data_IF_195310245307
#
_entry.id   IF_195310245307
#
_cell.length_a   1.000
_cell.length_b   1.000
_cell.length_c   1.000
_cell.angle_alpha   90.00
_cell.angle_beta   90.00
_cell.angle_gamma   90.00
#
_symmetry.space_group_name_H-M   'P 1'
#
loop_
_entity.id
_entity.type
_entity.pdbx_description
1 polymer ?
#
# COMPACT_ATOMS: atom_id res chain seq x y z
N UNK A 1 -6.74 -21.32 -22.53
CA UNK A 1 -7.12 -20.58 -20.92
C UNK A 1 -7.41 -19.32 -21.19
N UNK A 2 -7.92 -19.00 -20.47
CA UNK A 2 -8.87 -17.49 -20.19
C UNK A 2 -8.23 -16.69 -18.77
N UNK A 3 -8.16 -15.34 -19.38
CA UNK A 3 -7.50 -14.66 -18.43
C UNK A 3 -8.12 -13.59 -18.32
N UNK A 4 -7.34 -12.66 -17.03
CA UNK A 4 -7.85 -11.04 -17.07
C UNK A 4 -6.72 -10.05 -17.50
N UNK A 5 -6.76 -9.12 -18.00
CA UNK A 5 -5.57 -7.98 -18.22
C UNK A 5 -6.13 -6.87 -17.54
N UNK A 6 -5.14 -6.88 -16.48
CA UNK A 6 -5.49 -5.14 -15.84
C UNK A 6 -4.09 -4.22 -16.22
N UNK A 7 -4.79 -3.40 -16.87
CA UNK A 7 -3.54 -2.17 -17.36
C UNK A 7 -3.88 -0.87 -16.28
N UNK A 8 -2.09 -0.35 -16.42
CA UNK A 8 -2.32 0.69 -15.12
C UNK A 8 -1.26 1.47 -16.20
N UNK A 9 -1.75 2.75 -15.93
CA UNK A 9 -1.21 3.64 -16.29
C UNK A 9 -2.26 4.20 -18.03
N UNK A 10 -1.69 5.20 -18.15
CA UNK A 10 -2.28 5.43 -19.81
C UNK A 10 -3.89 4.92 -19.89
N UNK A 11 -4.43 5.49 -19.03
CA UNK A 11 -5.90 4.90 -19.25
C UNK A 11 -6.36 6.02 -19.51
N UNK A 12 -7.01 6.41 -20.69
CA UNK A 12 -8.37 7.34 -20.71
C UNK A 12 -9.42 7.46 -20.47
N UNK A 13 -9.88 7.96 -19.54
CA UNK A 13 -11.64 8.24 -18.91
C UNK A 13 -12.51 7.70 -19.67
N UNK A 14 -12.69 6.57 -20.83
CA UNK A 14 -13.48 5.70 -20.83
C UNK A 14 -13.67 5.05 -20.45
N UNK A 15 -14.83 5.09 -19.59
CA UNK A 15 -15.76 4.49 -18.64
C UNK A 15 -15.46 2.85 -19.42
N UNK A 16 -15.28 2.15 -18.37
CA UNK A 16 -15.41 0.97 -18.79
C UNK A 16 -16.90 0.32 -19.22
N UNK A 17 -17.41 0.43 -20.49
CA UNK A 17 -18.88 0.43 -20.97
C UNK A 17 -18.80 -1.00 -21.63
N UNK A 18 -19.49 -2.03 -21.01
CA UNK A 18 -19.74 -3.42 -21.55
C UNK A 18 -18.94 -4.66 -20.85
N UNK A 19 -18.27 -4.13 -19.44
CA UNK A 19 -17.51 -4.87 -18.66
C UNK A 19 -18.44 -6.35 -18.04
N UNK A 20 -18.30 -7.46 -18.27
CA UNK A 20 -19.39 -8.41 -17.81
C UNK A 20 -19.46 -7.71 -16.00
N UNK A 21 -20.40 -8.81 -15.53
CA UNK A 21 -20.85 -8.37 -14.22
C UNK A 21 -19.87 -8.85 -13.06
N UNK A 22 -19.43 -9.97 -13.43
CA UNK A 22 -18.02 -10.39 -12.42
C UNK A 22 -16.77 -9.61 -12.41
N UNK A 23 -16.83 -8.46 -13.18
CA UNK A 23 -16.18 -7.62 -13.09
C UNK A 23 -16.29 -6.46 -12.92
N UNK A 24 -17.30 -6.18 -12.28
CA UNK A 24 -18.22 -4.22 -11.96
C UNK A 24 -17.64 -4.35 -10.77
N UNK A 25 -17.58 -5.33 -8.96
CA UNK A 25 -17.29 -4.86 -8.19
C UNK A 25 -15.68 -4.71 -8.09
N UNK A 26 -14.86 -5.16 -8.79
CA UNK A 26 -13.57 -5.03 -9.15
C UNK A 26 -13.03 -3.62 -9.69
N UNK A 27 -13.48 -3.08 -11.15
CA UNK A 27 -13.54 -2.03 -11.70
C UNK A 27 -14.02 -0.77 -10.88
N UNK A 28 -15.14 -1.11 -10.26
CA UNK A 28 -15.74 0.22 -9.06
C UNK A 28 -14.70 0.27 -7.51
N UNK A 29 -14.27 -0.57 -7.20
CA UNK A 29 -12.98 -0.82 -6.21
C UNK A 29 -11.32 -0.25 -6.44
N UNK A 30 -11.46 -0.45 -7.83
CA UNK A 30 -9.89 -0.04 -8.47
C UNK A 30 -10.12 0.63 -9.65
N UNK A 31 -10.69 1.85 -9.32
CA UNK A 31 -11.18 2.69 -10.98
C UNK A 31 -10.16 3.30 -11.31
N UNK A 32 -8.66 3.04 -11.20
CA UNK A 32 -7.60 3.91 -11.81
C UNK A 32 -6.92 2.61 -12.77
N UNK A 33 -7.56 1.12 -12.87
CA UNK A 33 -7.29 -0.19 -13.24
C UNK A 33 -7.99 -0.07 -14.91
N UNK A 34 -7.46 -0.06 -15.86
CA UNK A 34 -8.72 -0.62 -16.57
C UNK A 34 -8.51 -2.25 -16.95
N UNK A 35 -9.82 -3.09 -16.73
CA UNK A 35 -9.91 -4.16 -16.76
C UNK A 35 -10.09 -4.59 -18.50
N UNK A 36 -9.74 -5.63 -18.83
CA UNK A 36 -9.83 -6.18 -20.07
C UNK A 36 -9.90 -8.12 -20.08
N UNK A 37 -11.08 -8.66 -20.60
CA UNK A 37 -10.87 -10.06 -21.15
C UNK A 37 -10.44 -10.62 -21.75
N UNK A 38 -9.50 -11.44 -21.66
CA UNK A 38 -8.24 -12.21 -22.48
C UNK A 38 -8.80 -13.79 -22.94
N UNK A 39 -9.67 -13.78 -23.97
CA UNK A 39 -10.06 -15.17 -24.59
C UNK A 39 -8.62 -15.98 -25.07
N UNK A 40 -7.73 -15.20 -25.39
CA UNK A 40 -6.32 -15.46 -25.97
C UNK A 40 -5.16 -14.39 -25.46
N UNK A 41 -4.02 -14.98 -25.69
CA UNK A 41 -2.58 -13.82 -25.90
C UNK A 41 -3.53 -12.53 -26.14
N UNK A 42 -2.73 -11.23 -25.45
CA UNK A 42 -2.85 -10.20 -26.00
C UNK A 42 -2.13 -9.84 -27.13
N UNK A 43 -3.40 -9.44 -28.70
CA UNK A 43 -2.94 -8.39 -29.78
C UNK A 43 -1.83 -6.81 -29.49
N UNK A 44 -1.21 -6.75 -28.29
CA UNK A 44 -1.11 -4.71 -28.32
C UNK A 44 0.10 -5.52 -27.59
N UNK A 45 0.74 -4.21 -28.20
CA UNK A 45 2.28 -4.47 -27.55
C UNK A 45 2.68 -4.18 -25.97
N UNK A 46 1.79 -4.01 -25.27
CA UNK A 46 1.66 -2.85 -23.81
C UNK A 46 2.74 -4.17 -22.94
N UNK A 47 3.91 -3.88 -22.49
CA UNK A 47 4.47 -4.60 -21.19
C UNK A 47 3.40 -5.20 -20.09
N UNK A 48 3.94 -6.63 -20.46
CA UNK A 48 2.98 -7.25 -19.64
C UNK A 48 3.69 -8.40 -18.61
N UNK A 49 3.50 -8.41 -17.20
CA UNK A 49 3.48 -10.05 -16.19
C UNK A 49 2.61 -10.67 -16.63
N UNK A 50 2.70 -11.59 -16.96
CA UNK A 50 1.67 -13.05 -16.62
C UNK A 50 1.71 -13.73 -15.25
N UNK A 51 0.98 -13.94 -14.70
CA UNK A 51 0.51 -14.78 -13.23
C UNK A 51 -0.05 -15.46 -13.43
N UNK A 52 -0.14 -16.87 -13.38
CA UNK A 52 -0.74 -17.91 -13.45
C UNK A 52 -1.43 -18.20 -11.99
N UNK A 53 -2.83 -18.01 -11.95
CA UNK A 53 -3.73 -18.24 -10.80
C UNK A 53 -2.67 -19.83 -9.34
N UNK A 54 -2.61 -20.86 -9.93
CA UNK A 54 -1.89 -21.81 -9.96
C UNK A 54 -0.51 -21.01 -8.89
N UNK A 55 -0.15 -20.44 -9.51
CA UNK A 55 1.41 -20.10 -8.99
C UNK A 55 1.04 -19.15 -7.91
N UNK A 56 0.21 -17.92 -8.33
CA UNK A 56 -0.52 -17.25 -7.06
C UNK A 56 -0.43 -18.08 -5.97
N UNK A 57 -1.75 -18.86 -6.00
CA UNK A 57 -2.26 -20.20 -4.97
C UNK A 57 -1.14 -21.17 -4.52
N UNK A 58 0.27 -20.43 -4.66
CA UNK A 58 1.45 -21.51 -4.16
C UNK A 58 1.87 -20.99 -2.91
N UNK A 59 1.98 -21.87 -1.95
CA UNK A 59 2.38 -21.69 -0.05
C UNK A 59 4.05 -21.16 -1.04
N UNK A 60 4.83 -21.41 -2.28
CA UNK A 60 6.14 -20.87 -2.33
C UNK A 60 6.12 -19.62 -3.21
N UNK A 61 5.09 -19.04 -3.31
CA UNK A 61 5.16 -17.70 -4.23
C UNK A 61 5.75 -16.85 -4.40
N UNK A 62 6.91 -16.50 -4.79
CA UNK A 62 7.78 -15.36 -4.43
C UNK A 62 7.27 -14.04 -4.64
N UNK A 63 6.56 -13.24 -4.18
CA UNK A 63 6.45 -12.34 -3.93
C UNK A 63 7.60 -11.09 -4.03
N UNK A 64 8.24 -11.41 -3.76
CA UNK A 64 9.72 -10.26 -4.16
C UNK A 64 10.23 -10.48 -5.35
N UNK A 65 10.51 -11.88 -6.12
CA UNK A 65 10.40 -11.59 -7.43
C UNK A 65 9.11 -10.97 -8.87
N UNK A 66 7.90 -11.31 -8.20
CA UNK A 66 6.64 -10.65 -8.35
C UNK A 66 6.67 -9.18 -8.58
N UNK A 67 7.06 -8.53 -7.08
CA UNK A 67 7.33 -7.13 -6.98
C UNK A 67 8.20 -6.62 -8.21
N UNK A 68 9.72 -7.10 -7.87
CA UNK A 68 10.67 -6.44 -8.43
C UNK A 68 10.30 -6.62 -10.31
N UNK A 69 9.50 -7.45 -10.90
CA UNK A 69 9.64 -7.43 -12.31
C UNK A 69 8.56 -6.39 -12.54
N UNK A 70 7.42 -5.84 -11.63
CA UNK A 70 6.61 -5.13 -11.60
C UNK A 70 7.13 -3.93 -11.66
N UNK A 71 8.10 -3.47 -10.41
CA UNK A 71 8.94 -2.46 -10.76
C UNK A 71 9.50 -1.74 -12.02
N UNK A 72 10.61 -3.38 -12.45
CA UNK A 72 10.89 -3.00 -14.11
C UNK A 72 10.38 -2.63 -15.24
N UNK A 73 8.70 -3.24 -14.75
CA UNK A 73 7.71 -2.67 -16.02
C UNK A 73 7.53 -1.35 -16.28
N UNK A 74 7.36 -0.75 -14.68
CA UNK A 74 6.79 0.41 -14.21
C UNK A 74 7.38 1.62 -14.04
N UNK A 75 8.95 1.26 -14.04
CA UNK A 75 10.13 2.09 -14.34
C UNK A 75 10.55 2.21 -15.38
N UNK A 76 10.48 1.41 -16.82
CA UNK A 76 11.11 1.18 -17.80
C UNK A 76 11.23 2.26 -18.55
N UNK A 77 9.96 3.18 -18.84
CA UNK A 77 9.46 4.15 -19.47
C UNK A 77 8.40 4.90 -19.20
N UNK A 78 7.93 4.60 -17.74
CA UNK A 78 6.94 5.18 -17.11
C UNK A 78 5.51 5.40 -18.07
N UNK A 79 5.68 4.49 -18.52
CA UNK A 79 4.56 3.97 -20.01
C UNK A 79 3.17 3.00 -19.48
N UNK A 80 2.01 2.92 -19.85
CA UNK A 80 1.40 1.88 -19.67
C UNK A 80 2.08 0.68 -20.05
N UNK A 81 1.75 -0.34 -18.76
CA UNK A 81 2.66 -1.56 -18.53
C UNK A 81 1.16 -2.76 -18.22
N UNK A 82 1.19 -4.10 -18.28
CA UNK A 82 -0.40 -4.59 -17.36
C UNK A 82 0.23 -6.14 -16.70
N UNK A 83 -0.89 -6.30 -16.09
CA UNK A 83 -0.27 -7.98 -15.09
C UNK A 83 -1.33 -8.11 -16.14
N UNK A 84 -1.43 -9.44 -16.11
CA UNK A 84 -2.26 -10.53 -17.51
C UNK A 84 -2.47 -11.64 -16.24
N UNK A 85 -3.40 -12.13 -15.59
CA UNK A 85 -3.97 -13.12 -14.61
C UNK A 85 -4.40 -14.52 -15.58
N UNK A 86 -3.78 -15.11 -15.14
CA UNK A 86 -4.09 -16.36 -16.05
C UNK A 86 -4.67 -17.69 -15.14
N UNK A 87 -6.04 -18.33 -15.62
CA UNK A 87 -6.35 -19.09 -14.92
C UNK A 87 -7.94 -19.61 -15.32
N UNK A 88 -8.63 -20.61 -14.66
CA UNK A 88 -10.21 -20.79 -14.70
C UNK A 88 -10.85 -20.00 -14.48
N UNK A 89 -12.09 -19.54 -15.24
CA UNK A 89 -12.88 -18.39 -14.73
C UNK A 89 -13.58 -18.50 -13.68
N UNK A 90 -13.32 -19.19 -12.69
CA UNK A 90 -14.39 -19.61 -11.35
C UNK A 90 -13.04 -18.91 -10.39
N UNK A 91 -11.81 -18.82 -10.77
CA UNK A 91 -10.59 -18.63 -9.95
C UNK A 91 -10.28 -17.29 -9.74
N UNK A 92 -10.18 -16.51 -11.05
CA UNK A 92 -10.26 -15.53 -11.72
C UNK A 92 -10.67 -14.32 -10.73
N UNK A 93 -11.61 -14.21 -10.34
CA UNK A 93 -12.10 -12.93 -9.21
C UNK A 93 -11.37 -12.56 -8.30
N UNK A 94 -11.43 -13.48 -7.46
CA UNK A 94 -10.41 -13.80 -5.99
C UNK A 94 -9.24 -13.55 -6.50
N UNK A 95 -8.74 -14.47 -7.50
CA UNK A 95 -7.02 -14.10 -7.63
C UNK A 95 -7.16 -12.49 -8.04
N UNK A 96 -7.61 -12.20 -9.03
CA UNK A 96 -7.79 -10.74 -9.29
C UNK A 96 -7.82 -9.78 -8.39
N UNK A 97 -8.71 -9.87 -7.55
CA UNK A 97 -9.05 -8.96 -6.12
C UNK A 97 -7.70 -8.91 -5.60
N UNK A 98 -7.32 -10.55 -4.95
CA UNK A 98 -5.68 -10.54 -4.06
C UNK A 98 -4.54 -9.47 -5.07
N UNK A 99 -4.36 -10.19 -6.14
CA UNK A 99 -3.26 -9.49 -7.31
C UNK A 99 -3.71 -7.86 -6.99
N UNK A 100 -4.59 -7.73 -7.73
CA UNK A 100 -4.48 -5.82 -7.68
C UNK A 100 -4.57 -5.21 -6.72
N UNK A 101 -5.07 -6.05 -5.66
CA UNK A 101 -4.82 -5.36 -4.21
C UNK A 101 -3.64 -5.09 -4.44
N UNK A 102 -2.48 -6.40 -4.17
CA UNK A 102 -1.01 -6.22 -4.28
C UNK A 102 -0.30 -5.12 -5.23
N UNK A 103 -0.89 -5.33 -6.35
CA UNK A 103 -0.51 -3.98 -7.10
C UNK A 103 -0.69 -2.46 -7.36
N UNK A 104 -1.41 -2.25 -6.38
CA UNK A 104 -2.34 -0.58 -6.35
C UNK A 104 -1.13 0.14 -6.58
N UNK A 105 -0.02 0.05 -5.11
CA UNK A 105 1.16 1.48 -5.18
C UNK A 105 0.78 1.94 -6.68
N UNK A 106 1.34 1.11 -7.80
CA UNK A 106 1.11 1.85 -9.58
C UNK A 106 0.15 2.27 -9.63
N UNK A 107 -0.82 2.41 -8.99
CA UNK A 107 -2.19 3.24 -9.60
C UNK A 107 -1.69 4.73 -9.25
N UNK A 108 -2.66 5.53 -10.20
CA UNK A 108 -2.30 6.74 -10.15
C UNK A 108 -3.89 7.37 -9.46
N UNK A 109 -4.37 6.66 -8.93
CA UNK A 109 -5.72 7.19 -7.78
C UNK A 109 -5.33 8.54 -7.13
N UNK A 110 -6.43 9.44 -7.47
CA UNK A 110 -6.49 10.82 -6.88
C UNK A 110 -7.25 11.54 -7.02
N UNK A 111 -7.67 12.15 -6.31
CA UNK A 111 -8.30 13.11 -5.85
C UNK A 111 -8.49 14.54 -6.18
N UNK A 112 -9.37 15.66 -5.65
CA UNK A 112 -8.86 17.13 -6.19
C UNK A 112 -7.75 17.44 -5.59
N UNK A 113 -7.35 17.27 -4.56
CA UNK A 113 -6.57 17.50 -3.08
C UNK A 113 -5.28 17.81 -3.94
N UNK A 114 -4.96 16.09 -4.79
CA UNK A 114 -3.63 15.98 -5.15
C UNK A 114 -3.80 15.35 -6.69
N UNK A 115 -4.70 16.20 -7.50
CA UNK A 115 -5.05 16.11 -8.68
C UNK A 115 -4.12 17.80 -9.20
N UNK A 116 -2.68 17.67 -9.03
CA UNK A 116 -2.08 18.81 -8.93
C UNK A 116 -0.82 19.18 -9.43
N UNK A 117 -0.04 20.55 -9.89
CA UNK A 117 1.40 19.81 -10.25
C UNK A 117 2.29 19.94 -9.19
N UNK A 118 2.07 20.41 -8.06
CA UNK A 118 2.57 20.99 -6.73
C UNK A 118 2.52 18.89 -6.03
N UNK A 119 1.52 18.75 -6.25
CA UNK A 119 1.54 17.04 -5.79
C UNK A 119 2.21 16.09 -6.60
N UNK A 120 2.39 16.78 -7.78
CA UNK A 120 3.15 15.92 -8.55
C UNK A 120 5.20 16.26 -8.08
N UNK A 121 4.70 17.43 -7.79
CA UNK A 121 6.58 17.52 -7.40
C UNK A 121 6.45 16.65 -6.06
N UNK A 122 5.81 16.90 -5.30
CA UNK A 122 5.77 15.73 -3.90
C UNK A 122 6.23 14.46 -4.41
N UNK A 123 5.07 13.68 -5.39
CA UNK A 123 5.52 13.04 -5.38
C UNK A 123 6.81 12.80 -5.85
N UNK A 124 7.66 13.25 -7.05
CA UNK A 124 8.90 13.86 -7.67
C UNK A 124 10.03 13.12 -6.34
N UNK A 125 10.14 14.41 -5.70
CA UNK A 125 10.95 14.61 -4.60
C UNK A 125 10.96 13.43 -3.26
N UNK A 126 9.87 12.49 -2.78
CA UNK A 126 9.42 11.40 -2.22
C UNK A 126 9.85 10.10 -2.96
N UNK A 127 9.98 10.17 -4.11
CA UNK A 127 10.81 9.44 -5.00
C UNK A 127 12.07 9.63 -4.75
N UNK A 128 12.52 10.72 -4.85
CA UNK A 128 14.28 10.79 -4.97
C UNK A 128 15.07 11.14 -3.61
N UNK A 129 13.91 11.07 -2.72
CA UNK A 129 14.33 10.88 -1.31
C UNK A 129 15.13 9.17 -1.09
N UNK A 130 14.35 8.55 -1.56
CA UNK A 130 14.31 7.42 -1.57
C UNK A 130 15.17 6.38 -2.72
N UNK A 131 16.82 6.39 -1.82
CA UNK A 131 17.50 5.11 -2.62
C UNK A 131 17.12 4.03 -2.63
N UNK A 132 16.77 3.62 -3.76
CA UNK A 132 15.88 2.65 -4.69
C UNK A 132 17.20 1.86 -4.12
N UNK A 133 18.52 1.44 -4.56
CA UNK A 133 19.32 0.66 -4.64
C UNK A 133 19.31 -0.16 -3.07
N UNK A 134 18.73 0.59 -2.41
CA UNK A 134 18.56 0.07 -1.09
C UNK A 134 17.65 -1.23 -0.18
N UNK A 135 17.62 -2.33 -0.54
CA UNK A 135 16.85 -2.98 -0.26
C UNK A 135 15.28 -2.76 1.18
N UNK A 136 15.71 -2.32 1.98
CA UNK A 136 14.54 -1.64 2.99
C UNK A 136 14.23 -0.26 2.69
N UNK A 137 14.93 0.39 2.14
CA UNK A 137 14.19 1.98 1.43
C UNK A 137 13.37 1.28 0.25
N UNK A 138 14.00 0.78 -0.45
CA UNK A 138 12.59 0.02 -1.49
C UNK A 138 11.87 -0.51 -0.76
N UNK A 139 11.28 -1.09 0.17
CA UNK A 139 10.54 -1.57 0.58
C UNK A 139 9.72 -0.39 1.55
N UNK A 140 10.22 0.59 2.11
CA UNK A 140 9.39 1.80 2.79
C UNK A 140 8.95 2.83 1.97
N UNK A 141 9.83 2.90 0.58
CA UNK A 141 9.11 3.33 -0.50
C UNK A 141 7.86 2.96 -1.17
N UNK A 142 7.73 1.73 -1.45
CA UNK A 142 6.71 0.97 -1.59
C UNK A 142 5.64 0.91 -0.39
N UNK A 143 6.09 0.85 0.56
CA UNK A 143 4.94 0.80 1.28
C UNK A 143 4.20 1.80 1.59
N UNK A 144 4.92 2.85 0.95
CA UNK A 144 4.06 4.63 1.64
C UNK A 144 3.01 4.95 0.54
N UNK A 145 3.69 4.13 -1.01
CA UNK A 145 2.68 4.79 -1.90
C UNK A 145 1.21 3.45 -1.34
N UNK A 146 1.20 2.66 -1.37
CA UNK A 146 0.49 1.25 -0.71
C UNK A 146 -0.61 1.75 0.09
N UNK A 147 0.17 2.75 1.10
CA UNK A 147 -0.95 3.16 2.04
C UNK A 147 -1.21 4.55 1.59
N UNK A 148 -0.82 5.26 0.81
CA UNK A 148 -1.21 6.30 0.11
C UNK A 148 -2.52 5.72 -0.53
N UNK A 149 -2.37 4.80 -1.41
CA UNK A 149 -3.86 4.23 -2.41
C UNK A 149 -4.49 3.44 -1.48
N UNK A 150 -4.28 2.91 -0.06
CA UNK A 150 -5.39 2.14 1.02
C UNK A 150 -6.09 3.43 2.04
N UNK A 151 -5.20 5.01 1.97
CA UNK A 151 -6.37 5.86 2.38
C UNK A 151 -7.60 6.64 1.22
N UNK A 152 -7.11 6.05 0.13
CA UNK A 152 -8.44 5.96 -1.02
C UNK A 152 -9.05 5.39 -1.35
N UNK A 153 -8.48 4.39 -0.55
CA UNK A 153 -9.76 3.15 -0.96
C UNK A 153 -10.59 3.30 0.38
N UNK A 154 -9.70 3.55 1.64
CA UNK A 154 -10.92 3.55 2.67
C UNK A 154 -11.77 5.34 2.72
N UNK A 155 -11.22 6.33 2.40
CA UNK A 155 -11.79 7.65 1.92
C UNK A 155 -11.39 8.16 1.13
N UNK A 156 -11.90 8.07 -0.08
CA UNK A 156 -11.78 8.29 -1.83
C UNK A 156 -11.51 10.28 -1.79
N UNK A 157 -12.24 10.79 -0.39
CA UNK A 157 -12.06 12.49 -0.58
C UNK A 157 -11.23 12.52 0.46
N UNK A 158 -10.20 11.78 0.89
CA UNK A 158 -9.16 12.36 1.97
C UNK A 158 -8.37 13.23 1.66
N UNK A 159 -8.47 14.50 2.63
CA UNK A 159 -8.06 15.64 2.44
C UNK A 159 -6.17 15.37 2.24
N UNK A 160 -5.39 16.52 1.63
CA UNK A 160 -4.10 17.21 1.00
C UNK A 160 -3.58 16.67 2.38
N UNK A 161 -3.77 16.83 3.96
CA UNK A 161 -2.83 16.39 4.88
C UNK A 161 -2.74 14.77 5.26
N UNK A 162 -3.75 14.43 5.12
CA UNK A 162 -3.90 13.45 5.17
C UNK A 162 -3.04 12.46 4.44
N UNK A 163 -3.18 12.46 2.62
CA UNK A 163 -2.52 12.08 1.70
C UNK A 163 -1.09 12.13 2.28
N UNK A 164 -0.62 13.30 2.79
CA UNK A 164 0.70 13.99 3.10
C UNK A 164 1.12 13.08 3.60
N UNK A 165 0.55 12.85 5.35
CA UNK A 165 1.00 12.38 6.03
C UNK A 165 1.43 10.41 6.17
N UNK A 166 0.06 10.32 5.15
CA UNK A 166 0.11 8.59 4.28
C UNK A 166 1.51 8.46 3.84
N UNK A 167 2.21 9.13 3.03
CA UNK A 167 3.26 9.28 2.09
C UNK A 167 4.45 9.26 2.75
N UNK A 168 4.19 10.29 4.11
CA UNK A 168 5.37 10.53 4.62
C UNK A 168 6.10 9.54 6.16
N UNK A 169 4.63 9.22 6.51
CA UNK A 169 4.92 8.62 7.77
C UNK A 169 6.04 7.96 8.83
N UNK A 170 6.58 7.32 7.41
CA UNK A 170 7.77 6.69 7.78
C UNK A 170 8.75 7.06 7.19
N UNK A 171 8.97 8.26 7.14
CA UNK A 171 10.41 9.14 5.92
C UNK A 171 11.68 8.98 7.03
N UNK A 172 11.52 8.99 7.83
CA UNK A 172 12.84 9.10 9.44
C UNK A 172 13.53 8.00 8.94
N UNK A 173 13.07 6.61 8.71
CA UNK A 173 13.68 5.23 8.32
C UNK A 173 14.36 5.48 7.35
N UNK A 174 14.58 6.03 6.33
CA UNK A 174 15.53 6.93 5.22
C UNK A 174 17.24 6.80 5.80
N UNK A 175 17.04 7.45 6.80
CA UNK A 175 18.25 7.94 8.20
C UNK A 175 18.45 6.95 9.09
N UNK A 176 17.23 6.04 9.99
CA UNK A 176 17.83 5.66 10.80
C UNK A 176 17.77 3.81 10.59
N UNK A 177 16.96 3.37 9.36
CA UNK A 177 16.98 2.35 9.37
C UNK A 177 17.25 1.35 7.80
N UNK A 178 18.20 2.52 6.98
CA UNK A 178 18.11 2.17 5.75
C UNK A 178 19.21 1.02 5.28
N UNK A 179 19.62 0.48 6.22
CA UNK A 179 20.32 -0.61 5.97
C UNK A 179 20.26 -2.07 6.97
N UNK A 180 19.71 -1.33 8.12
CA UNK A 180 19.55 -3.01 8.69
C UNK A 180 17.98 -2.19 9.62
N UNK A 181 17.29 -3.14 9.79
CA UNK A 181 15.93 -2.62 11.30
C UNK A 181 16.18 -3.06 12.03
N UNK A 182 16.53 -1.85 13.18
CA UNK A 182 16.72 -1.85 14.59
C UNK A 182 15.86 -1.41 15.71
N UNK A 183 14.46 -1.74 15.00
CA UNK A 183 13.34 -1.32 16.23
C UNK A 183 13.12 -2.13 17.39
N UNK A 184 13.64 -3.65 16.74
CA UNK A 184 13.45 -4.67 17.63
C UNK A 184 14.99 -4.74 18.78
N UNK A 185 15.36 -4.27 18.67
CA UNK A 185 16.99 -3.89 19.60
C UNK A 185 16.47 -2.58 20.18
N UNK A 186 15.53 -1.49 20.59
CA UNK A 186 14.93 -0.53 20.81
C UNK A 186 14.69 -1.48 22.70
N UNK A 187 15.40 -0.81 23.73
CA UNK A 187 14.89 -0.92 25.47
C UNK A 187 13.66 -0.64 25.43
N UNK A 188 13.00 0.28 24.98
CA UNK A 188 11.90 0.87 24.71
C UNK A 188 10.87 1.06 23.44
N UNK A 189 10.77 0.07 22.98
CA UNK A 189 9.67 0.22 21.76
C UNK A 189 8.90 1.25 21.33
N UNK A 190 7.70 2.12 22.79
CA UNK A 190 6.90 2.77 22.28
C UNK A 190 8.01 4.22 22.44
N UNK A 191 8.91 4.59 22.97
CA UNK A 191 10.07 5.45 22.89
C UNK A 191 10.93 5.52 21.53
N UNK A 192 10.78 4.83 21.23
CA UNK A 192 11.56 4.29 19.63
C UNK A 192 10.29 4.64 18.75
N UNK A 193 8.94 4.24 18.91
CA UNK A 193 8.06 4.45 17.62
C UNK A 193 7.60 6.25 18.13
N UNK A 194 7.88 6.85 19.06
CA UNK A 194 7.40 8.41 18.96
C UNK A 194 8.84 9.20 18.69
N UNK A 195 10.01 8.68 18.92
CA UNK A 195 10.90 9.77 18.52
C UNK A 195 11.01 9.52 17.10
N UNK A 196 10.87 8.35 16.22
CA UNK A 196 10.44 7.96 14.70
C UNK A 196 9.64 8.87 14.07
N UNK A 197 8.42 9.10 14.69
CA UNK A 197 7.41 9.75 14.84
C UNK A 197 7.72 11.00 14.88
N UNK A 198 8.19 11.64 15.32
CA UNK A 198 8.53 12.70 15.44
C UNK A 198 9.36 13.49 14.72
N UNK A 199 10.41 13.16 14.15
CA UNK A 199 11.78 13.16 13.52
C UNK A 199 11.06 12.47 12.03
N UNK A 200 9.88 11.96 11.86
CA UNK A 200 9.60 12.20 10.67
C UNK A 200 8.88 13.32 9.88
N UNK A 201 8.18 13.93 10.90
CA UNK A 201 7.53 14.81 11.16
C UNK A 201 7.88 15.90 10.66
N UNK A 202 9.26 16.23 11.27
CA UNK A 202 10.15 17.49 11.15
C UNK A 202 10.63 17.34 9.75
N UNK A 203 11.08 16.24 9.04
CA UNK A 203 11.65 15.62 7.72
C UNK A 203 10.65 16.14 6.55
N UNK A 204 9.09 15.85 6.95
CA UNK A 204 8.24 16.08 5.97
C UNK A 204 7.75 17.40 6.40
N UNK A 205 7.80 18.12 6.71
CA UNK A 205 7.65 19.89 6.66
C UNK A 205 8.55 20.43 5.96
N UNK A 206 10.14 20.00 6.27
CA UNK A 206 10.90 20.57 5.51
C UNK A 206 11.12 20.35 4.18
N UNK A 207 10.62 19.00 3.82
CA UNK A 207 10.60 18.91 2.33
C UNK A 207 9.01 19.36 1.71
N UNK A 208 8.41 19.06 2.25
CA UNK A 208 6.96 19.77 2.07
C UNK A 208 6.61 21.18 1.78
N UNK A 209 7.72 22.11 2.56
CA UNK A 209 7.96 23.19 2.32
C UNK A 209 9.12 23.83 0.96
N UNK A 210 9.62 23.14 1.26
CA UNK A 210 10.52 23.35 -0.31
C UNK A 210 9.92 23.08 -1.14
N UNK A 211 9.02 21.94 -1.11
CA UNK A 211 8.14 22.22 -2.61
C UNK A 211 7.19 23.08 -2.85
N UNK A 212 7.04 23.91 -1.79
CA UNK A 212 5.82 24.65 -2.08
C UNK A 212 4.15 24.43 -1.26
N UNK A 213 4.05 23.26 -0.55
CA UNK A 213 2.97 22.96 0.08
C UNK A 213 2.23 24.31 0.71
N UNK A 214 1.15 24.50 1.36
CA UNK A 214 0.60 25.74 2.13
C UNK A 214 0.79 25.09 3.63
N UNK A 215 0.91 26.63 4.35
CA UNK A 215 1.40 26.03 5.55
C UNK A 215 0.17 25.43 6.68
N UNK A 216 -0.78 25.58 6.52
CA UNK A 216 -1.86 25.10 7.20
C UNK A 216 -1.82 23.16 6.73
N UNK A 217 -1.95 23.33 5.17
CA UNK A 217 -1.66 21.58 5.14
C UNK A 217 -0.81 20.57 5.44
N UNK A 218 0.80 21.94 5.57
CA UNK A 218 1.67 20.81 5.97
C UNK A 218 1.85 20.86 7.54
N UNK A 219 1.65 22.23 8.50
CA UNK A 219 1.65 21.77 9.86
C UNK A 219 0.19 20.41 10.32
N UNK A 220 -0.55 20.56 9.55
CA UNK A 220 -1.42 19.24 9.92
C UNK A 220 -1.23 17.63 9.35
N UNK A 221 -0.05 17.78 8.30
CA UNK A 221 0.48 16.49 8.20
C UNK A 221 1.35 16.49 8.83
N UNK A 222 2.29 17.29 8.98
CA UNK A 222 3.50 17.05 10.63
C UNK A 222 2.53 16.93 11.74
N UNK A 223 1.68 17.01 12.11
CA UNK A 223 1.45 16.62 13.42
C UNK A 223 0.37 15.15 13.23
N UNK A 224 -0.18 14.90 12.32
CA UNK A 224 -0.43 13.64 11.84
C UNK A 224 0.25 12.35 11.74
N UNK A 225 1.76 12.90 11.28
CA UNK A 225 2.92 12.18 11.30
C UNK A 225 3.33 11.71 12.75
N UNK A 226 3.65 13.21 13.17
CA UNK A 226 3.76 12.63 14.83
C UNK A 226 2.83 11.51 15.83
N UNK A 227 1.90 11.71 15.23
CA UNK A 227 0.15 11.08 16.31
C UNK A 227 0.34 10.21 15.74
N UNK A 228 0.78 9.28 14.70
CA UNK A 228 0.41 8.54 14.05
C UNK A 228 0.70 7.01 14.42
N UNK A 229 1.40 6.54 15.59
CA UNK A 229 1.96 5.61 16.67
C UNK A 229 1.37 5.41 17.21
N UNK A 230 -0.28 6.09 17.56
CA UNK A 230 -0.93 5.95 18.82
C UNK A 230 -2.53 6.37 17.94
N UNK A 231 -3.04 5.47 19.10
CA UNK A 231 -4.96 5.45 19.09
C UNK A 231 -5.26 6.73 19.15
N UNK A 232 -5.91 7.23 18.92
CA UNK A 232 -6.63 8.93 18.45
C UNK A 232 -7.16 9.27 20.11
N UNK A 233 -6.57 9.95 20.71
CA UNK A 233 -7.32 10.55 22.40
C UNK A 233 -8.52 11.13 21.96
N UNK A 234 -9.44 11.15 23.49
CA UNK A 234 -11.23 11.30 23.22
C UNK A 234 -10.80 12.89 23.02
N UNK A 235 -11.61 13.45 21.61
CA UNK A 235 -11.99 14.62 21.96
C UNK A 235 -10.48 15.74 21.02
N UNK A 236 -9.55 14.32 20.65
CA UNK A 236 -8.86 15.07 19.23
C UNK A 236 -9.49 15.35 18.01
N UNK A 237 -9.18 16.63 17.62
CA UNK A 237 -9.92 16.68 16.35
C UNK A 237 -9.55 16.25 14.94
N UNK A 238 -8.51 15.62 14.51
CA UNK A 238 -7.85 14.62 13.99
C UNK A 238 -8.10 13.55 14.02
N UNK A 239 -8.95 13.04 15.44
CA UNK A 239 -8.86 11.20 15.33
C UNK A 239 -9.55 10.65 14.45
N UNK A 240 -10.70 11.24 13.55
CA UNK A 240 -10.36 10.30 12.15
C UNK A 240 -9.68 10.60 11.05
N UNK A 241 -9.10 11.34 10.79
CA UNK A 241 -7.62 11.43 9.97
C UNK A 241 -6.53 10.53 10.50
N UNK A 242 -6.14 10.30 11.68
CA UNK A 242 -5.05 9.44 12.24
C UNK A 242 -6.07 7.86 12.57
N UNK A 243 -7.01 7.37 12.86
CA UNK A 243 -7.41 6.24 12.15
C UNK A 243 -7.34 6.38 11.33
N UNK A 244 -8.01 6.83 10.13
CA UNK A 244 -7.47 6.20 8.59
C UNK A 244 -6.11 5.82 8.35
N UNK A 245 -4.97 6.85 8.99
CA UNK A 245 -4.11 6.68 8.57
C UNK A 245 -3.27 5.35 9.35
N UNK A 246 -3.91 4.96 10.73
CA UNK A 246 -3.48 3.64 10.75
C UNK A 246 -4.10 1.98 10.57
N UNK A 247 -5.53 2.42 9.41
CA UNK A 247 -5.68 1.70 8.77
C UNK A 247 -5.18 1.64 7.49
N UNK A 248 -4.91 2.55 7.05
CA UNK A 248 -4.43 2.35 5.51
C UNK A 248 -2.75 1.36 6.03
N UNK A 249 -1.90 2.05 6.98
CA UNK A 249 -0.68 1.76 7.06
C UNK A 249 -0.70 -0.19 8.02
N UNK A 250 -1.88 -0.23 8.71
CA UNK A 250 -1.97 -1.61 8.66
C UNK A 250 -2.32 -2.32 7.48
N UNK A 251 -3.30 -2.06 6.96
CA UNK A 251 -3.75 -2.77 5.62
C UNK A 251 -2.39 -2.89 4.24
N UNK A 252 -1.79 -1.55 4.25
CA UNK A 252 -0.66 -1.98 3.88
C UNK A 252 0.58 -2.50 3.64
N UNK A 253 0.63 -3.22 5.11
CA UNK A 253 1.59 -3.88 5.94
C UNK A 253 0.82 -5.80 6.02
N UNK A 254 -0.53 -6.14 6.01
CA UNK A 254 -0.85 -7.14 5.00
C UNK A 254 -1.04 -7.68 3.97
N UNK A 255 -0.98 -6.23 3.04
CA UNK A 255 -1.11 -6.55 1.51
C UNK A 255 0.44 -6.54 0.93
N UNK A 256 1.38 -5.96 1.48
CA UNK A 256 2.51 -6.09 0.93
C UNK A 256 3.62 -6.40 1.52
N UNK A 257 3.97 -6.09 2.95
CA UNK A 257 4.81 -6.24 3.92
C UNK A 257 4.94 -7.45 4.93
N UNK A 258 3.94 -8.07 5.17
CA UNK A 258 3.76 -8.77 6.21
C UNK A 258 4.87 -10.52 5.67
N UNK A 259 4.61 -10.80 4.30
CA UNK A 259 5.51 -11.59 4.25
C UNK A 259 6.90 -11.47 4.02
N UNK A 260 7.64 -10.26 3.75
CA UNK A 260 8.83 -10.17 4.02
C UNK A 260 9.54 -9.84 5.68
N UNK A 261 8.54 -9.19 5.91
CA UNK A 261 8.75 -9.18 7.75
C UNK A 261 8.72 -10.46 8.32
N UNK A 262 8.26 -11.35 7.70
CA UNK A 262 8.52 -12.97 8.36
C UNK A 262 9.74 -13.25 7.59
N UNK A 263 10.12 -13.36 6.75
CA UNK A 263 11.81 -13.69 6.07
C UNK A 263 12.42 -13.17 6.75
N UNK A 264 12.01 -11.80 7.39
CA UNK A 264 13.37 -11.13 7.82
C UNK A 264 13.00 -11.44 9.30
N UNK A 265 12.65 -11.25 10.44
CA UNK A 265 12.04 -11.43 11.54
C UNK A 265 12.02 -12.74 11.95
N UNK A 266 11.10 -13.12 11.38
CA UNK A 266 10.66 -14.67 11.46
C UNK A 266 9.24 -14.54 12.56
N UNK A 267 8.77 -15.99 12.86
CA UNK A 267 7.56 -16.18 13.01
C UNK A 267 6.86 -15.31 14.33
N UNK A 268 8.14 -15.28 15.05
CA UNK A 268 7.02 -14.87 16.65
C UNK A 268 7.54 -13.49 16.56
N UNK A 269 8.22 -12.81 15.99
CA UNK A 269 8.23 -11.25 16.08
C UNK A 269 7.42 -10.79 15.20
N UNK A 270 6.98 -12.06 13.96
CA UNK A 270 5.82 -11.57 13.10
C UNK A 270 4.72 -11.65 13.87
N UNK A 271 4.05 -12.65 14.76
CA UNK A 271 2.58 -12.65 15.72
C UNK A 271 2.89 -11.44 16.50
N UNK A 272 3.66 -10.74 17.06
CA UNK A 272 3.55 -9.85 17.81
C UNK A 272 3.36 -8.43 16.97
N UNK A 273 4.17 -8.82 15.77
CA UNK A 273 3.47 -7.58 14.72
C UNK A 273 2.31 -7.80 14.29
N UNK A 274 1.62 -8.30 13.68
CA UNK A 274 0.26 -9.03 13.95
C UNK A 274 -0.21 -8.49 14.49
N UNK A 275 -0.30 -8.79 15.64
CA UNK A 275 -1.14 -8.57 17.25
C UNK A 275 -1.09 -6.83 17.19
N UNK A 276 0.09 -6.23 17.21
CA UNK A 276 0.39 -5.11 17.50
C UNK A 276 -0.62 -4.24 16.33
N UNK A 277 0.01 -4.43 15.13
CA UNK A 277 -1.21 -3.96 13.57
C UNK A 277 -2.85 -3.66 14.20
N UNK A 278 -3.35 -5.67 14.37
CA UNK A 278 -4.78 -5.77 14.15
C UNK A 278 -5.44 -4.72 15.61
N UNK A 279 -4.75 -4.32 16.46
CA UNK A 279 -5.28 -3.52 17.63
C UNK A 279 -5.55 -2.11 17.00
N UNK A 280 -4.81 -1.52 16.32
CA UNK A 280 -5.16 -0.53 15.62
C UNK A 280 -5.59 -0.57 14.51
N UNK A 281 -5.82 -1.26 14.05
CA UNK A 281 -6.82 -1.75 13.01
C UNK A 281 -8.18 -1.84 12.94
N UNK A 282 -9.13 -0.86 12.97
CA UNK A 282 -10.52 -0.49 13.21
C UNK A 282 -11.18 -1.42 12.70
N UNK A 283 -12.69 -2.03 13.44
CA UNK A 283 -13.46 -3.05 12.92
C UNK A 283 -13.67 -3.12 11.57
N UNK A 284 -14.07 -1.51 11.28
CA UNK A 284 -15.05 -1.71 9.91
C UNK A 284 -13.55 -2.08 8.33
N UNK A 285 -12.39 -1.88 9.04
CA UNK A 285 -11.47 -1.83 7.84
C UNK A 285 -10.78 -3.53 7.97
N UNK A 286 -11.48 -4.33 9.30
CA UNK A 286 -11.01 -5.97 9.00
C UNK A 286 -11.30 -6.52 7.67
N UNK A 287 -12.51 -6.07 7.74
CA UNK A 287 -13.45 -6.79 5.96
C UNK A 287 -11.92 -6.68 4.78
N UNK A 288 -11.34 -5.96 4.50
CA UNK A 288 -10.52 -5.77 3.55
C UNK A 288 -9.12 -6.91 3.63
N UNK A 289 -8.98 -7.62 5.01
CA UNK A 289 -8.18 -8.70 5.33
C UNK A 289 -8.64 -10.11 4.37
N UNK A 290 -9.89 -10.43 4.36
CA UNK A 290 -10.60 -10.80 3.50
C UNK A 290 -10.04 -11.22 1.56
N UNK A 291 -9.89 -10.03 1.44
CA UNK A 291 -9.37 -10.03 -0.25
C UNK A 291 -7.76 -10.44 -0.34
N UNK A 292 -6.98 -10.54 0.72
CA UNK A 292 -5.53 -10.69 0.73
C UNK A 292 -5.04 -11.39 0.88
N UNK A 293 -4.00 -11.94 0.07
CA UNK A 293 -2.98 -12.74 0.02
C UNK A 293 -2.29 -12.67 1.00
N UNK A 294 -2.19 -13.27 1.90
CA UNK A 294 -1.31 -13.59 3.69
C UNK A 294 -0.84 -14.70 3.13
N UNK A 295 0.72 -14.83 3.51
CA UNK A 295 1.55 -16.44 3.86
C UNK A 295 0.87 -16.71 5.00
N UNK A 296 0.87 -18.59 4.56
CA UNK A 296 0.08 -19.45 5.84
C UNK A 296 0.47 -19.06 7.68
N UNK A 297 1.69 -18.60 7.73
CA UNK A 297 1.56 -18.38 9.20
C UNK A 297 1.38 -17.26 9.35
N UNK A 298 1.55 -16.07 8.68
CA UNK A 298 0.80 -14.58 8.95
C UNK A 298 -0.92 -14.33 8.78
N UNK A 299 -1.56 -15.65 7.82
CA UNK A 299 -3.15 -15.46 7.95
C UNK A 299 -3.38 -16.58 9.66
N UNK A 300 -2.58 -17.46 9.78
CA UNK A 300 -2.77 -18.26 11.33
C UNK A 300 -2.60 -17.13 12.20
N UNK A 301 -1.90 -16.50 11.68
CA UNK A 301 -1.17 -15.51 13.19
C UNK A 301 -2.63 -14.03 13.37
N UNK A 302 -3.25 -13.81 12.18
CA UNK A 302 -4.49 -13.04 11.99
C UNK A 302 -5.41 -13.52 12.27
N UNK A 303 -5.66 -14.88 12.40
CA UNK A 303 -7.01 -15.29 12.94
C UNK A 303 -6.83 -15.58 14.44
N UNK A 304 -5.79 -16.31 14.95
CA UNK A 304 -5.33 -16.22 16.29
C UNK A 304 -6.06 -14.92 17.34
N UNK A 305 -5.34 -13.79 16.77
CA UNK A 305 -5.88 -12.76 17.07
C UNK A 305 -6.99 -12.09 17.18
N UNK A 306 -7.62 -12.34 15.59
CA UNK A 306 -9.16 -12.22 15.65
C UNK A 306 -10.04 -12.89 16.44
N UNK A 307 -10.04 -14.31 16.89
CA UNK A 307 -10.49 -14.85 17.79
C UNK A 307 -10.42 -13.98 18.60
N UNK A 308 -9.44 -14.12 19.33
CA UNK A 308 -8.57 -13.57 20.96
C UNK A 308 -9.45 -11.66 21.01
N UNK A 309 -9.44 -10.75 20.03
CA UNK A 309 -10.62 -9.82 19.83
C UNK A 309 -11.83 -10.04 20.13
N UNK A 310 -12.21 -11.32 19.79
CA UNK A 310 -13.89 -11.51 19.48
C UNK A 310 -14.18 -12.42 21.02
N UNK A 311 -13.49 -12.71 22.12
CA UNK A 311 -13.79 -13.52 23.00
C UNK A 311 -13.64 -12.34 24.32
#
# INVERSE_FOLDING_TARGET
MSGLRAIFRGVSRERAHGLPSAWEGLARELPAIRLREMPGPPEDDIPSLSVPVEEWESQNFNFYDMDWRLDSLAERDFGPFAVDILGRPEELPRAAGEILTRCQRWMDRRNEASRSAVFDRVLAEHRDAHDLAKPLVRADYDHALDTWQWTFRLAPDADLAVQLAALFHDVERLASEADARVEHHAADYQVFKNDHAARGAELAEALLAWVGIDAGARERAAHLIAAHEHLPGPGDPDAAALSLLNDADALSFFSLNSGGYLDYFGPEATRRKVAYTLRRLRPEARRYLDGLRLRPTVAAAVAAELEALAA
#
